data_IF_261687841946
#
_entry.id   IF_261687841946
#
_cell.length_a   1.000
_cell.length_b   1.000
_cell.length_c   1.000
_cell.angle_alpha   90.00
_cell.angle_beta   90.00
_cell.angle_gamma   90.00
#
_symmetry.space_group_name_H-M   'P 1'
#
loop_
_entity.id
_entity.type
_entity.pdbx_description
1 polymer ?
#
# COMPACT_ATOMS: atom_id res chain seq x y z
N UNK A 1 -82.35 -38.83 -0.70
CA UNK A 1 -81.03 -39.01 -1.42
C UNK A 1 -79.87 -38.95 -1.24
N UNK A 2 -79.01 -40.16 -1.83
CA UNK A 2 -78.34 -40.45 -1.87
C UNK A 2 -77.18 -39.93 -2.88
N UNK A 3 -77.46 -39.42 -3.93
CA UNK A 3 -76.73 -39.23 -4.55
C UNK A 3 -76.19 -37.44 -4.09
N UNK A 4 -77.25 -36.53 -3.70
CA UNK A 4 -76.53 -35.59 -3.08
C UNK A 4 -75.39 -35.44 -1.66
N UNK A 5 -75.89 -36.75 -1.53
CA UNK A 5 -74.61 -36.77 -0.50
C UNK A 5 -73.54 -37.41 -1.03
N UNK A 6 -73.66 -37.92 -1.99
CA UNK A 6 -72.02 -38.06 -2.81
C UNK A 6 -71.88 -36.96 -3.34
N UNK A 7 -72.66 -36.49 -4.17
CA UNK A 7 -72.12 -34.90 -4.40
C UNK A 7 -71.18 -34.37 -3.53
N UNK A 8 -71.96 -34.14 -2.08
CA UNK A 8 -71.88 -33.27 -1.32
C UNK A 8 -70.01 -33.91 -0.94
N UNK A 9 -70.22 -35.41 -0.70
CA UNK A 9 -69.01 -35.06 0.37
C UNK A 9 -67.95 -35.53 -0.65
N UNK A 10 -67.67 -35.57 -2.29
CA UNK A 10 -67.25 -35.16 -2.93
C UNK A 10 -66.48 -33.30 -3.33
N UNK A 11 -67.39 -33.20 -3.16
CA UNK A 11 -66.92 -31.55 -3.07
C UNK A 11 -66.45 -31.10 -1.67
N UNK A 12 -66.55 -31.63 -0.38
CA UNK A 12 -66.16 -31.73 0.70
C UNK A 12 -63.91 -32.00 -0.19
N UNK A 13 -64.14 -33.14 -0.26
CA UNK A 13 -63.04 -33.72 -0.97
C UNK A 13 -62.45 -32.62 -1.32
N UNK A 14 -63.05 -32.45 -2.21
CA UNK A 14 -62.31 -31.27 -3.29
C UNK A 14 -61.77 -29.84 -2.31
N UNK A 15 -62.63 -29.76 -1.77
CA UNK A 15 -62.40 -28.59 -0.83
C UNK A 15 -61.06 -28.78 -0.29
N UNK A 16 -61.06 -29.79 0.73
CA UNK A 16 -59.96 -30.07 1.23
C UNK A 16 -58.41 -30.40 1.05
N UNK A 17 -58.71 -30.97 -0.34
CA UNK A 17 -57.31 -31.13 -1.33
C UNK A 17 -57.12 -29.97 -2.32
N UNK A 18 -58.24 -28.46 -2.25
CA UNK A 18 -57.76 -27.27 -2.53
C UNK A 18 -56.88 -26.59 -1.40
N UNK A 19 -57.27 -26.71 -0.03
CA UNK A 19 -57.03 -25.90 1.18
C UNK A 19 -55.55 -26.72 1.44
N UNK A 20 -55.11 -27.96 1.53
CA UNK A 20 -54.06 -28.23 1.77
C UNK A 20 -53.04 -27.89 0.32
N UNK A 21 -53.54 -27.82 -1.15
CA UNK A 21 -52.89 -27.05 -1.81
C UNK A 21 -52.44 -25.56 -1.31
N UNK A 22 -53.47 -25.13 -1.00
CA UNK A 22 -53.05 -23.63 -0.56
C UNK A 22 -52.04 -23.30 0.45
N UNK A 23 -52.30 -24.47 1.31
CA UNK A 23 -51.48 -24.28 2.52
C UNK A 23 -49.82 -24.62 1.77
N UNK A 24 -49.84 -25.82 0.94
CA UNK A 24 -48.46 -26.12 0.60
C UNK A 24 -47.97 -25.18 -0.22
N UNK A 25 -48.39 -23.95 -0.97
CA UNK A 25 -47.78 -22.90 -1.66
C UNK A 25 -47.53 -22.31 -1.17
N UNK A 26 -48.42 -21.56 -0.36
CA UNK A 26 -48.24 -20.48 1.24
C UNK A 26 -46.59 -20.94 1.56
N UNK A 27 -46.69 -22.37 2.20
CA UNK A 27 -45.22 -22.25 2.83
C UNK A 27 -44.32 -22.61 2.03
N UNK A 28 -44.67 -22.51 0.32
CA UNK A 28 -43.45 -22.48 -0.42
C UNK A 28 -43.22 -21.43 -0.62
N UNK A 29 -44.09 -20.31 -0.75
CA UNK A 29 -43.91 -18.50 -1.15
C UNK A 29 -43.35 -18.05 0.22
N UNK A 30 -43.58 -18.43 1.41
CA UNK A 30 -42.73 -18.34 2.65
C UNK A 30 -41.44 -18.61 2.26
N UNK A 31 -40.95 -19.86 2.32
CA UNK A 31 -39.68 -20.04 1.98
C UNK A 31 -38.91 -19.77 0.90
N UNK A 32 -39.20 -19.26 -0.38
CA UNK A 32 -38.90 -18.80 -1.37
C UNK A 32 -38.51 -16.87 -1.00
N UNK A 33 -39.30 -16.17 -0.34
CA UNK A 33 -39.37 -15.11 0.02
C UNK A 33 -38.30 -14.87 0.84
N UNK A 34 -38.32 -16.03 2.10
CA UNK A 34 -36.95 -16.02 2.85
C UNK A 34 -35.52 -16.17 2.31
N UNK A 35 -35.72 -17.07 1.27
CA UNK A 35 -34.67 -17.14 0.37
C UNK A 35 -34.04 -15.66 -0.25
N UNK A 36 -35.14 -15.25 -1.11
CA UNK A 36 -34.58 -13.90 -1.65
C UNK A 36 -34.09 -13.17 -0.53
N UNK A 37 -34.56 -12.83 0.58
CA UNK A 37 -34.39 -11.87 1.04
C UNK A 37 -32.70 -12.29 1.81
N UNK A 38 -32.48 -13.20 2.15
CA UNK A 38 -30.96 -13.94 2.21
C UNK A 38 -30.12 -13.71 0.91
N UNK A 39 -30.61 -13.83 -0.07
CA UNK A 39 -29.49 -13.90 -1.21
C UNK A 39 -29.43 -12.20 -1.41
N UNK A 40 -30.17 -11.10 -1.46
CA UNK A 40 -30.52 -9.69 -1.14
C UNK A 40 -29.49 -9.52 -0.07
N UNK A 41 -29.53 -10.25 0.98
CA UNK A 41 -28.33 -9.24 2.38
C UNK A 41 -27.02 -9.95 1.54
N UNK A 42 -26.84 -11.12 1.12
CA UNK A 42 -25.53 -11.56 0.39
C UNK A 42 -25.22 -10.79 -0.83
N UNK A 43 -25.60 -10.21 -1.68
CA UNK A 43 -25.61 -9.65 -2.46
C UNK A 43 -24.96 -8.41 -2.18
N UNK A 44 -25.60 -7.30 -1.55
CA UNK A 44 -25.50 -5.89 -0.46
C UNK A 44 -23.95 -6.50 -0.33
N UNK A 45 -24.14 -7.20 0.86
CA UNK A 45 -22.51 -7.68 1.33
C UNK A 45 -21.19 -7.74 0.21
N UNK A 46 -21.84 -8.43 -0.98
CA UNK A 46 -20.71 -8.92 -1.95
C UNK A 46 -20.52 -7.46 -2.34
N UNK A 47 -21.35 -6.45 -2.73
CA UNK A 47 -21.08 -5.19 -3.47
C UNK A 47 -20.28 -4.59 -2.41
N UNK A 48 -20.14 -4.35 -0.87
CA UNK A 48 -19.62 -3.84 0.04
C UNK A 48 -18.33 -4.40 -0.04
N UNK A 49 -17.94 -5.33 -0.61
CA UNK A 49 -16.44 -6.41 -0.46
C UNK A 49 -15.64 -6.13 -1.56
N UNK A 50 -16.34 -6.28 -2.89
CA UNK A 50 -16.01 -5.68 -3.96
C UNK A 50 -15.26 -3.95 -3.72
N UNK A 51 -16.24 -3.10 -3.46
CA UNK A 51 -15.59 -1.90 -3.24
C UNK A 51 -14.61 -1.58 -2.42
N UNK A 52 -14.15 -2.47 -1.22
CA UNK A 52 -13.42 -2.47 -0.17
C UNK A 52 -11.76 -3.23 -1.12
N UNK A 53 -12.28 -4.18 -1.77
CA UNK A 53 -11.39 -4.57 -2.50
C UNK A 53 -10.26 -3.66 -3.59
N UNK A 54 -11.77 -2.88 -4.32
CA UNK A 54 -10.84 -2.18 -5.60
C UNK A 54 -10.33 -0.88 -4.96
N UNK A 55 -10.90 -0.61 -3.41
CA UNK A 55 -10.61 0.73 -2.55
C UNK A 55 -9.02 0.31 -2.39
N UNK A 56 -8.84 -0.86 -1.81
CA UNK A 56 -7.14 -1.53 -1.44
C UNK A 56 -6.77 -1.59 -2.37
N UNK A 57 -7.05 -1.81 -3.09
CA UNK A 57 -5.98 -2.16 -4.90
C UNK A 57 -5.33 -0.79 -5.25
N UNK A 58 -6.94 0.61 -5.33
CA UNK A 58 -6.04 1.75 -5.21
C UNK A 58 -5.32 2.12 -4.50
N UNK A 59 -5.50 1.41 -3.28
CA UNK A 59 -4.33 2.48 -2.05
C UNK A 59 -2.72 1.36 -2.43
N UNK A 60 -3.25 0.50 -2.52
CA UNK A 60 -1.67 -0.28 -3.07
C UNK A 60 -1.00 0.20 -4.42
N UNK A 61 -1.67 0.45 -5.42
CA UNK A 61 -1.31 1.02 -6.55
C UNK A 61 -0.60 2.50 -6.13
N UNK A 62 -1.24 3.14 -5.26
CA UNK A 62 -0.84 4.61 -5.18
C UNK A 62 0.90 4.44 -3.58
N UNK A 63 0.91 3.04 -2.75
CA UNK A 63 1.23 2.97 -2.12
C UNK A 63 3.33 2.56 -3.26
N UNK A 64 2.84 1.83 -4.09
CA UNK A 64 4.14 0.99 -4.74
C UNK A 64 4.67 2.45 -5.76
N UNK A 65 3.55 3.30 -6.51
CA UNK A 65 4.26 4.12 -6.86
C UNK A 65 4.96 5.34 -6.42
N UNK A 66 4.36 5.44 -4.67
CA UNK A 66 5.38 6.29 -4.08
C UNK A 66 6.42 5.18 -3.76
N UNK A 67 6.38 4.45 -3.49
CA UNK A 67 7.75 3.52 -3.17
C UNK A 67 8.67 3.54 -4.20
N UNK A 68 7.92 3.75 -6.04
CA UNK A 68 9.16 3.68 -6.69
C UNK A 68 9.76 4.88 -6.89
N UNK A 69 9.23 6.32 -6.67
CA UNK A 69 9.32 7.49 -6.57
C UNK A 69 10.64 7.97 -5.57
N UNK A 70 10.42 7.30 -4.49
CA UNK A 70 11.02 7.14 -3.78
C UNK A 70 12.39 6.56 -3.80
N UNK A 71 12.41 5.13 -3.97
CA UNK A 71 13.88 4.41 -4.41
C UNK A 71 14.20 5.08 -5.89
N UNK A 72 13.66 6.21 -6.66
CA UNK A 72 14.00 6.52 -7.66
C UNK A 72 15.02 7.81 -6.87
N UNK A 73 14.64 8.79 -6.20
CA UNK A 73 14.96 9.90 -5.71
C UNK A 73 16.08 9.55 -4.81
N UNK A 74 16.07 8.43 -3.92
CA UNK A 74 17.40 7.98 -3.27
C UNK A 74 18.34 7.32 -4.13
N UNK A 75 18.17 6.62 -5.46
CA UNK A 75 19.32 6.57 -6.10
C UNK A 75 19.90 7.34 -6.72
N UNK A 76 19.29 8.71 -6.96
CA UNK A 76 19.96 10.23 -7.70
C UNK A 76 20.10 10.72 -7.18
N UNK A 77 19.89 10.57 -5.31
CA UNK A 77 20.78 11.46 -4.08
C UNK A 77 22.02 10.65 -4.11
N UNK A 78 22.19 9.14 -3.40
CA UNK A 78 23.29 8.91 -3.56
C UNK A 78 24.04 8.96 -4.92
N UNK A 79 23.63 8.86 -6.07
CA UNK A 79 24.76 9.22 -7.53
C UNK A 79 25.24 10.58 -7.10
N UNK A 80 24.10 11.36 -6.69
CA UNK A 80 25.21 13.14 -6.50
C UNK A 80 26.00 12.82 -5.45
N UNK A 81 25.95 12.11 -4.37
CA UNK A 81 26.68 12.23 -2.84
C UNK A 81 28.01 11.57 -3.24
N UNK A 82 27.98 10.36 -4.56
CA UNK A 82 29.27 9.73 -5.00
C UNK A 82 29.95 10.40 -5.61
N UNK A 83 29.31 12.13 -6.48
CA UNK A 83 29.82 12.90 -7.29
C UNK A 83 30.48 13.62 -6.84
N UNK A 84 29.81 14.20 -5.41
CA UNK A 84 30.57 15.36 -4.55
C UNK A 84 31.70 14.86 -4.05
N UNK A 85 31.49 13.32 -3.46
CA UNK A 85 32.94 13.07 -2.90
C UNK A 85 33.84 12.71 -3.66
N UNK A 86 33.60 12.50 -4.67
CA UNK A 86 34.75 12.38 -5.66
C UNK A 86 34.68 13.58 -6.15
N UNK A 87 34.66 14.27 -6.15
CA UNK A 87 34.92 16.17 -6.55
C UNK A 87 35.53 16.67 -5.23
N UNK A 88 34.83 16.65 -4.38
CA UNK A 88 35.99 16.56 -2.78
C UNK A 88 37.31 16.12 -2.96
N UNK A 89 37.59 14.41 -3.35
CA UNK A 89 38.85 13.81 -3.11
C UNK A 89 39.56 14.61 -3.94
N UNK A 90 39.20 14.74 -5.48
CA UNK A 90 40.70 15.97 -6.37
C UNK A 90 40.69 16.93 -5.91
N UNK A 91 39.93 17.63 -5.36
CA UNK A 91 40.00 18.45 -4.78
C UNK A 91 41.30 18.75 -3.84
N UNK A 92 41.36 17.86 -2.62
CA UNK A 92 41.95 17.67 -1.31
C UNK A 92 43.13 17.41 -2.24
N UNK A 93 43.54 16.40 -3.40
CA UNK A 93 44.66 15.84 -4.17
C UNK A 93 45.31 17.29 -4.75
N UNK A 94 44.21 17.89 -5.67
CA UNK A 94 44.65 19.22 -5.94
C UNK A 94 45.56 19.66 -5.01
N UNK A 95 44.70 20.55 -3.84
CA UNK A 95 45.38 21.00 -2.80
C UNK A 95 46.83 20.31 -2.10
N UNK A 96 46.83 19.25 -2.13
CA UNK A 96 48.28 18.40 -1.18
C UNK A 96 49.09 18.67 -2.17
N UNK A 97 48.92 18.65 -3.56
CA UNK A 97 49.95 18.74 -5.04
C UNK A 97 50.38 19.86 -5.03
N UNK A 98 49.59 21.08 -4.75
CA UNK A 98 49.81 22.46 -4.90
C UNK A 98 51.06 22.90 -3.84
N UNK A 99 50.20 22.52 -2.45
CA UNK A 99 51.11 22.65 -1.15
C UNK A 99 52.49 22.29 -1.22
N UNK A 100 52.48 20.71 -1.86
CA UNK A 100 53.86 20.10 -2.46
C UNK A 100 54.85 20.94 -2.98
N UNK A 101 54.22 21.93 -3.69
CA UNK A 101 54.98 22.29 -4.97
C UNK A 101 55.59 23.58 -4.57
N UNK A 102 54.60 24.15 -3.37
CA UNK A 102 55.27 25.45 -2.73
C UNK A 102 56.27 25.39 -1.90
N UNK A 103 56.06 23.82 -1.05
CA UNK A 103 57.21 23.43 -0.16
C UNK A 103 58.40 23.06 -0.88
N UNK A 104 58.38 22.79 -2.15
CA UNK A 104 59.44 22.05 -2.87
C UNK A 104 60.02 22.65 -3.71
N UNK A 105 58.89 23.47 -4.67
CA UNK A 105 59.39 24.21 -5.74
C UNK A 105 59.82 25.85 -5.82
N UNK A 106 60.08 26.33 -4.88
CA UNK A 106 60.49 27.58 -5.20
C UNK A 106 60.85 28.47 -3.83
N UNK A 107 61.62 29.17 -4.29
CA UNK A 107 62.01 30.62 -3.52
C UNK A 107 62.53 30.49 -2.02
N UNK A 108 63.57 30.16 -1.75
CA UNK A 108 64.14 29.84 -0.61
C UNK A 108 64.62 31.55 0.20
N UNK A 109 63.46 30.73 1.29
CA UNK A 109 63.16 31.69 2.40
C UNK A 109 61.71 32.34 3.15
N UNK A 110 60.69 31.25 1.94
CA UNK A 110 59.54 31.32 3.04
C UNK A 110 59.62 29.95 3.93
N UNK A 111 59.42 30.19 5.44
CA UNK A 111 59.49 29.08 6.76
C UNK A 111 57.74 28.68 6.09
N UNK A 112 58.20 27.15 6.30
CA UNK A 112 56.85 26.60 6.24
C UNK A 112 55.94 27.02 7.56
N UNK A 113 54.90 28.00 7.32
CA UNK A 113 54.16 27.73 8.62
C UNK A 113 53.12 26.48 9.17
N UNK A 114 53.13 26.07 9.74
CA UNK A 114 52.58 24.81 10.38
C UNK A 114 50.95 25.41 9.97
N UNK A 115 50.50 23.79 8.64
CA UNK A 115 49.39 23.77 8.24
C UNK A 115 48.23 23.87 9.11
N UNK A 116 47.09 24.69 9.31
CA UNK A 116 46.58 25.26 10.05
C UNK A 116 45.55 23.50 10.34
N UNK A 117 45.33 23.33 11.51
CA UNK A 117 44.63 22.32 11.98
C UNK A 117 43.32 22.27 11.65
N UNK A 118 42.42 22.30 10.45
CA UNK A 118 41.40 22.82 10.21
C UNK A 118 40.85 20.76 10.07
N UNK A 119 40.41 20.35 11.59
CA UNK A 119 39.72 19.19 11.76
C UNK A 119 38.63 19.39 10.82
N UNK A 120 38.17 18.66 9.83
CA UNK A 120 37.14 18.57 9.21
C UNK A 120 35.66 18.06 10.40
N UNK A 121 34.70 19.09 10.13
CA UNK A 121 33.77 18.98 10.49
C UNK A 121 32.35 18.39 9.89
N UNK A 122 32.84 17.52 9.09
CA UNK A 122 32.20 16.13 8.47
C UNK A 122 31.83 15.65 8.64
N UNK A 123 31.67 14.84 9.90
CA UNK A 123 31.41 13.74 10.60
C UNK A 123 30.07 13.82 11.38
N UNK A 124 29.76 15.22 11.42
CA UNK A 124 28.25 15.61 12.08
C UNK A 124 27.35 14.85 11.87
N UNK A 125 27.26 15.07 10.12
CA UNK A 125 26.25 14.95 9.10
C UNK A 125 25.78 13.52 8.96
N UNK A 126 26.66 12.40 9.49
CA UNK A 126 26.60 10.87 8.81
C UNK A 126 25.64 10.45 10.03
N UNK A 127 25.33 10.91 11.21
CA UNK A 127 24.91 10.84 12.16
C UNK A 127 23.43 10.39 12.33
N UNK A 128 22.99 11.74 11.33
CA UNK A 128 21.86 11.45 11.18
C UNK A 128 21.14 11.24 9.88
N UNK A 129 21.73 10.71 9.07
CA UNK A 129 20.91 10.26 7.89
C UNK A 129 20.64 8.70 8.23
N UNK A 130 21.22 8.28 9.34
CA UNK A 130 21.04 6.58 9.58
C UNK A 130 19.71 6.56 10.80
N UNK A 131 19.61 7.69 11.31
CA UNK A 131 17.99 7.40 12.33
C UNK A 131 16.54 7.83 11.66
N UNK A 132 17.31 8.28 10.30
CA UNK A 132 15.75 8.61 9.24
C UNK A 132 15.24 6.84 9.28
N UNK A 133 16.34 6.52 8.66
CA UNK A 133 15.42 5.43 7.74
C UNK A 133 15.18 3.90 9.20
N UNK A 134 15.52 3.90 10.46
CA UNK A 134 15.08 3.31 11.18
C UNK A 134 13.95 4.06 12.05
N UNK A 135 12.69 3.64 10.70
CA UNK A 135 11.43 3.43 11.44
C UNK A 135 11.50 2.18 12.09
N UNK A 136 10.38 2.23 13.06
CA UNK A 136 9.99 0.63 13.93
C UNK A 136 8.55 0.39 12.78
N UNK A 137 8.13 -1.07 12.80
CA UNK A 137 7.18 -1.12 11.90
C UNK A 137 5.93 -0.46 12.54
#
# INVERSE_FOLDING_TARGET
SLHMEDELNSLKAVVDIRTQQIHTLERRMLALQQEADAKRIVEEKLQVLQQQNEDMKARMDKSMEVTRQLSSEQTALQASLQREAKAKQRLSMEKEQLMWKLQNGSSPGVSPSSPPSTSPTFFSFQSNTTQLFSTPP
#
